data_IF_163057730650
#
_entry.id   IF_163057730650
#
_cell.length_a   1.000
_cell.length_b   1.000
_cell.length_c   1.000
_cell.angle_alpha   90.00
_cell.angle_beta   90.00
_cell.angle_gamma   90.00
#
_symmetry.space_group_name_H-M   'P 1'
#
loop_
_entity.id
_entity.type
_entity.pdbx_description
1 polymer ?
#
# COMPACT_ATOMS: atom_id res chain seq x y z
N UNK A 1 -0.81 -23.24 -34.93
CA UNK A 1 -1.31 -23.03 -33.39
C UNK A 1 -0.51 -22.41 -32.34
N UNK A 2 1.06 -22.64 -32.28
CA UNK A 2 1.96 -21.70 -31.38
C UNK A 2 1.78 -20.41 -31.67
N UNK A 3 2.44 -19.91 -33.19
CA UNK A 3 2.70 -18.93 -34.05
C UNK A 3 1.91 -18.05 -33.53
N UNK A 4 0.00 -18.40 -33.51
CA UNK A 4 -1.23 -17.40 -33.07
C UNK A 4 -1.60 -17.29 -31.53
N UNK A 5 -0.56 -18.13 -30.71
CA UNK A 5 -0.35 -17.62 -29.39
C UNK A 5 0.62 -17.05 -29.16
N UNK A 6 1.70 -16.48 -29.78
CA UNK A 6 2.45 -15.87 -29.85
C UNK A 6 1.92 -14.55 -30.01
N UNK A 7 1.85 -14.15 -31.07
CA UNK A 7 0.67 -12.94 -31.77
C UNK A 7 0.11 -13.01 -30.49
N UNK A 8 -1.01 -13.80 -30.08
CA UNK A 8 -1.54 -12.74 -29.31
C UNK A 8 -1.26 -12.37 -28.08
N UNK A 9 -0.37 -12.53 -27.59
CA UNK A 9 0.37 -12.39 -26.39
C UNK A 9 1.11 -10.69 -26.61
N UNK A 10 2.22 -10.83 -28.20
CA UNK A 10 2.08 -9.79 -28.37
C UNK A 10 0.97 -8.42 -28.34
N UNK A 11 0.23 -9.29 -29.27
CA UNK A 11 -1.23 -8.02 -29.17
C UNK A 11 -1.62 -7.41 -27.97
N UNK A 12 -1.95 -7.88 -26.77
CA UNK A 12 -2.25 -7.99 -25.37
C UNK A 12 -0.83 -6.95 -24.72
N UNK A 13 0.12 -6.98 -25.20
CA UNK A 13 1.50 -5.99 -24.47
C UNK A 13 0.99 -5.05 -25.15
N UNK A 14 1.33 -4.89 -26.65
CA UNK A 14 0.79 -3.87 -27.37
C UNK A 14 -0.62 -3.04 -26.22
N UNK A 15 -1.63 -3.34 -26.52
CA UNK A 15 -2.91 -2.77 -25.71
C UNK A 15 -2.35 -2.25 -24.14
N UNK A 16 -1.91 -3.07 -22.92
CA UNK A 16 -1.37 -2.79 -21.82
C UNK A 16 -0.42 -1.66 -22.27
N UNK A 17 0.74 -0.95 -23.16
CA UNK A 17 1.05 -0.50 -23.36
C UNK A 17 0.75 1.01 -23.77
N UNK A 18 -0.51 0.87 -24.66
CA UNK A 18 -1.52 1.77 -25.44
C UNK A 18 -2.09 2.09 -24.02
N UNK A 19 -2.92 2.05 -22.94
CA UNK A 19 -3.49 1.88 -22.22
C UNK A 19 -2.58 2.63 -21.19
N UNK A 20 -1.50 2.40 -20.77
CA UNK A 20 -0.33 3.56 -20.13
C UNK A 20 -0.07 4.68 -20.96
N UNK A 21 0.08 4.20 -22.11
CA UNK A 21 0.12 5.73 -22.80
C UNK A 21 -0.99 6.57 -22.34
N UNK A 22 -2.32 6.27 -22.45
CA UNK A 22 -3.42 7.50 -22.28
C UNK A 22 -3.38 7.81 -21.23
N UNK A 23 -3.16 6.75 -20.52
CA UNK A 23 -3.20 7.09 -18.52
C UNK A 23 -1.90 8.31 -18.71
N UNK A 24 -1.40 8.02 -18.80
CA UNK A 24 0.33 8.92 -18.77
C UNK A 24 -0.10 10.68 -19.46
N UNK A 25 -0.60 10.30 -20.55
CA UNK A 25 -0.87 11.39 -21.44
C UNK A 25 -2.42 12.45 -20.97
N UNK A 26 -3.49 11.69 -20.15
CA UNK A 26 -4.16 12.58 -19.46
C UNK A 26 -4.00 13.13 -18.44
N UNK A 27 -2.94 12.48 -17.62
CA UNK A 27 -2.59 12.94 -16.29
C UNK A 27 -1.38 14.24 -16.49
N UNK A 28 -0.36 14.14 -17.73
CA UNK A 28 0.31 15.26 -18.16
C UNK A 28 -0.34 16.27 -18.62
N UNK A 29 -1.55 16.16 -19.16
CA UNK A 29 -2.13 17.33 -20.14
C UNK A 29 -3.28 17.95 -18.71
N UNK A 30 -3.57 16.99 -17.77
CA UNK A 30 -4.52 17.53 -16.57
C UNK A 30 -2.71 18.78 -15.72
N UNK A 31 -1.72 18.29 -15.34
CA UNK A 31 -0.96 18.75 -14.56
C UNK A 31 -0.20 19.72 -15.31
N UNK A 32 -0.49 19.89 -16.43
CA UNK A 32 -0.20 21.46 -17.42
C UNK A 32 -1.18 22.54 -17.59
N UNK A 33 -2.43 21.95 -17.00
CA UNK A 33 -3.44 22.88 -16.94
C UNK A 33 -3.91 23.22 -15.24
N UNK A 34 -3.79 22.39 -14.56
CA UNK A 34 -3.85 22.33 -13.22
C UNK A 34 -3.14 23.56 -12.25
N UNK A 35 -3.72 24.25 -11.54
CA UNK A 35 -3.26 25.21 -10.54
C UNK A 35 -2.24 24.62 -9.89
N UNK A 36 -0.82 24.95 -9.99
CA UNK A 36 0.34 24.27 -9.10
C UNK A 36 -0.24 24.08 -7.32
N UNK A 37 -0.49 25.33 -7.12
CA UNK A 37 -1.02 25.20 -5.49
C UNK A 37 -1.83 24.26 -5.39
N UNK A 38 -2.95 24.27 -5.82
CA UNK A 38 -4.38 23.67 -5.68
C UNK A 38 -4.07 21.82 -5.64
N UNK A 39 -3.13 21.69 -6.79
CA UNK A 39 -2.74 20.32 -6.73
C UNK A 39 -1.77 19.77 -5.68
N UNK A 40 -0.94 20.68 -5.46
CA UNK A 40 0.05 19.95 -3.81
C UNK A 40 -0.49 20.17 -2.98
N UNK A 41 -1.98 21.17 -2.56
CA UNK A 41 -2.61 20.77 -1.14
C UNK A 41 -3.21 19.75 -1.45
N UNK A 42 -3.77 19.12 -2.33
CA UNK A 42 -4.27 18.01 -2.34
C UNK A 42 -3.73 16.95 -2.64
N UNK A 43 -2.16 17.09 -2.89
CA UNK A 43 -1.75 15.96 -2.73
C UNK A 43 -1.23 15.77 -1.42
N UNK A 44 -0.97 16.82 -1.09
CA UNK A 44 -0.44 16.96 0.36
C UNK A 44 -1.60 16.07 1.32
N UNK A 45 -2.96 16.62 1.27
CA UNK A 45 -3.98 16.30 1.90
C UNK A 45 -4.15 14.25 1.70
N UNK A 46 -4.26 14.31 0.67
CA UNK A 46 -4.31 12.95 0.43
C UNK A 46 -3.32 12.21 0.99
N UNK A 47 -1.87 12.80 1.09
CA UNK A 47 -0.97 11.65 1.84
C UNK A 47 -1.35 12.03 3.31
N UNK A 48 -1.72 13.09 3.85
CA UNK A 48 -2.18 13.03 5.70
C UNK A 48 -2.92 12.28 6.13
N UNK A 49 -4.00 11.76 4.93
CA UNK A 49 -5.15 10.89 5.06
C UNK A 49 -4.84 9.58 4.64
N UNK A 50 -3.55 8.99 4.01
CA UNK A 50 -3.22 8.17 3.50
C UNK A 50 -2.19 7.69 4.79
N UNK A 51 -1.72 8.37 5.17
CA UNK A 51 -0.66 8.33 6.34
C UNK A 51 -1.18 7.44 7.45
N UNK A 52 -2.41 8.56 7.76
CA UNK A 52 -3.44 7.58 9.12
C UNK A 52 -3.85 6.31 9.02
N UNK A 53 -4.17 6.15 7.54
CA UNK A 53 -4.87 4.53 6.90
C UNK A 53 -3.69 3.51 7.25
N UNK A 54 -2.56 3.98 6.60
CA UNK A 54 -1.44 3.23 6.53
C UNK A 54 -1.12 2.48 8.28
N UNK A 55 -0.93 3.79 9.09
CA UNK A 55 -0.74 3.53 10.74
C UNK A 55 -1.55 2.19 11.27
N UNK A 56 -2.95 3.08 11.03
CA UNK A 56 -4.32 1.64 10.85
C UNK A 56 -3.61 0.40 10.71
N UNK A 57 -3.38 0.15 9.67
CA UNK A 57 -2.82 -0.98 8.77
C UNK A 57 -1.52 -2.12 9.01
N UNK A 58 -1.01 -0.71 9.60
CA UNK A 58 0.61 -1.41 10.50
C UNK A 58 -0.04 -2.23 11.42
N UNK A 59 -0.77 -0.98 12.23
CA UNK A 59 -1.05 -1.95 13.72
C UNK A 59 -2.11 -3.27 13.31
N UNK A 60 -2.92 -3.13 12.97
CA UNK A 60 -3.56 -4.32 12.15
C UNK A 60 -2.92 -5.47 11.44
N UNK A 61 -1.72 -5.04 10.52
CA UNK A 61 -0.63 -6.00 10.04
C UNK A 61 0.40 -6.99 11.67
N UNK A 62 0.64 -5.94 12.23
CA UNK A 62 1.32 -6.61 13.58
C UNK A 62 0.10 -6.71 15.04
N UNK A 63 -1.35 -6.68 14.79
CA UNK A 63 -1.79 -7.83 15.73
C UNK A 63 -1.85 -9.47 14.91
N UNK A 64 -2.14 -9.55 13.55
CA UNK A 64 -2.15 -10.23 12.92
C UNK A 64 -1.17 -11.36 12.94
N UNK A 65 -0.09 -10.93 12.70
CA UNK A 65 0.92 -11.58 12.91
C UNK A 65 1.20 -11.83 14.49
N UNK A 66 1.27 -11.04 15.61
CA UNK A 66 0.86 -11.92 16.84
C UNK A 66 0.14 -12.89 17.18
N UNK A 67 -0.87 -13.13 16.34
CA UNK A 67 -2.28 -14.04 16.59
C UNK A 67 -1.18 -15.34 15.47
N UNK A 68 -0.51 -15.34 14.44
CA UNK A 68 -0.02 -16.42 14.21
C UNK A 68 1.02 -16.83 14.84
N UNK A 69 1.93 -15.89 15.23
CA UNK A 69 2.80 -16.61 16.59
C UNK A 69 2.41 -17.20 17.78
N UNK A 70 1.21 -16.65 18.34
CA UNK A 70 0.67 -17.25 19.17
C UNK A 70 0.09 -18.91 18.85
N UNK A 71 -0.41 -18.46 17.74
CA UNK A 71 -1.00 -20.18 17.60
C UNK A 71 -0.03 -21.33 17.25
N UNK A 72 1.13 -20.65 16.46
CA UNK A 72 2.53 -21.49 16.18
C UNK A 72 2.82 -21.85 17.28
N UNK A 73 2.71 -20.96 18.32
CA UNK A 73 3.94 -21.05 19.99
C UNK A 73 3.16 -22.63 20.46
N UNK A 74 1.49 -22.29 20.80
CA UNK A 74 0.67 -23.38 21.23
C UNK A 74 0.91 -24.65 20.66
N UNK A 75 1.09 -25.14 19.04
CA UNK A 75 1.41 -25.63 18.44
C UNK A 75 2.58 -26.69 18.61
N UNK A 76 3.77 -25.95 19.13
CA UNK A 76 5.00 -26.42 19.74
C UNK A 76 5.14 -26.69 20.94
N UNK A 77 3.99 -26.38 21.74
CA UNK A 77 3.84 -26.63 23.41
C UNK A 77 4.63 -25.68 24.29
N UNK A 78 4.96 -24.34 23.89
CA UNK A 78 5.84 -23.10 24.16
C UNK A 78 4.38 -21.88 24.75
N UNK A 79 4.53 -21.92 26.33
CA UNK A 79 3.86 -20.63 26.37
C UNK A 79 4.10 -19.07 25.58
N UNK A 80 2.97 -18.42 25.82
CA UNK A 80 2.69 -17.07 24.87
C UNK A 80 4.09 -15.93 26.09
N UNK A 81 4.74 -15.82 25.66
CA UNK A 81 5.62 -14.44 26.75
C UNK A 81 4.61 -13.73 27.00
N UNK A 82 5.03 -13.24 28.55
CA UNK A 82 4.08 -12.28 29.21
C UNK A 82 3.97 -10.84 28.34
N UNK A 83 3.17 -10.53 28.53
CA UNK A 83 2.89 -9.07 27.31
C UNK A 83 3.73 -7.85 28.31
N UNK A 84 4.15 -7.61 27.15
CA UNK A 84 5.56 -6.67 27.42
C UNK A 84 4.67 -5.46 28.26
N UNK A 85 4.80 -4.97 29.03
CA UNK A 85 4.66 -3.83 29.86
C UNK A 85 5.14 -2.55 28.94
N UNK A 86 4.52 -1.60 27.97
CA UNK A 86 4.88 -0.52 27.81
C UNK A 86 5.73 -0.06 28.92
N UNK A 87 6.63 0.71 28.75
CA UNK A 87 7.50 1.55 29.50
C UNK A 87 6.39 3.18 29.50
N UNK A 88 6.05 3.42 30.81
CA UNK A 88 5.03 4.67 31.16
C UNK A 88 5.89 6.11 29.92
N UNK A 89 5.70 6.12 28.84
CA UNK A 89 6.42 7.75 28.42
C UNK A 89 5.81 8.66 29.66
N UNK A 90 6.61 9.21 30.52
CA UNK A 90 6.44 10.04 31.08
C UNK A 90 6.01 11.59 30.14
N UNK A 91 4.84 11.94 29.89
CA UNK A 91 4.37 13.25 29.27
C UNK A 91 4.50 14.07 30.58
N UNK A 92 5.57 14.72 30.63
CA UNK A 92 5.50 16.32 31.10
C UNK A 92 4.93 17.59 29.95
N UNK A 93 3.97 17.77 30.80
CA UNK A 93 2.79 19.00 30.59
C UNK A 93 2.04 18.97 29.10
#
# INVERSE_FOLDING_TARGET
>A
MAAYGVLAKAATLVVHGAVGVAAYDLVRRAAKKAPVHQAAVSVAELGLRGTRKAEEAAESARLKISDVMAEARDRVGEEAPTPAVGHPHDHDH
#
